data_IF_892845686182
#
_entry.id   IF_892845686182
#
_cell.length_a   1.000
_cell.length_b   1.000
_cell.length_c   1.000
_cell.angle_alpha   90.00
_cell.angle_beta   90.00
_cell.angle_gamma   90.00
#
_symmetry.space_group_name_H-M   'P 1'
#
loop_
_entity.id
_entity.type
_entity.pdbx_description
1 polymer ?
#
# COMPACT_ATOMS: atom_id res chain seq x y z
N UNK A 1 10.17 -12.05 -20.68
CA UNK A 1 9.57 -12.58 -21.08
C UNK A 1 8.95 -12.73 -19.37
N UNK A 2 7.17 -12.92 -19.16
CA UNK A 2 7.12 -12.15 -17.90
C UNK A 2 7.10 -13.58 -16.91
N UNK A 3 8.18 -14.14 -16.29
CA UNK A 3 8.37 -14.82 -15.40
C UNK A 3 7.77 -14.54 -13.88
N UNK A 4 7.99 -13.31 -13.69
CA UNK A 4 7.98 -12.83 -12.49
C UNK A 4 6.26 -12.70 -11.60
N UNK A 5 5.51 -12.92 -12.63
CA UNK A 5 3.92 -12.87 -12.40
C UNK A 5 3.10 -14.28 -11.95
N UNK A 6 4.03 -15.22 -12.80
CA UNK A 6 3.76 -16.43 -12.75
C UNK A 6 3.89 -16.97 -11.09
N UNK A 7 5.57 -17.12 -10.57
CA UNK A 7 6.40 -16.86 -9.26
C UNK A 7 5.17 -16.19 -8.61
N UNK A 8 5.20 -15.25 -8.44
CA UNK A 8 4.36 -14.94 -7.23
C UNK A 8 2.70 -15.03 -7.39
N UNK A 9 2.01 -15.84 -7.99
CA UNK A 9 1.05 -16.49 -8.01
C UNK A 9 1.21 -18.34 -7.38
N UNK A 10 1.92 -18.39 -8.03
CA UNK A 10 2.76 -19.77 -7.31
C UNK A 10 3.21 -19.58 -5.64
N UNK A 11 4.14 -19.11 -5.40
CA UNK A 11 4.57 -18.41 -3.93
C UNK A 11 3.54 -18.49 -3.13
N UNK A 12 2.33 -17.85 -3.35
CA UNK A 12 1.24 -17.50 -2.51
C UNK A 12 0.38 -18.66 -2.32
N UNK A 13 0.03 -19.09 -3.78
CA UNK A 13 -0.88 -20.97 -4.28
C UNK A 13 -0.19 -21.69 -2.41
N UNK A 14 1.10 -22.17 -2.91
CA UNK A 14 1.96 -22.77 -1.68
C UNK A 14 1.79 -22.30 -0.42
N UNK A 15 2.16 -20.85 -0.03
CA UNK A 15 1.96 -20.23 1.57
C UNK A 15 0.58 -20.66 1.94
N UNK A 16 -0.56 -20.80 0.88
CA UNK A 16 -1.96 -20.70 1.68
C UNK A 16 -2.00 -22.56 1.82
N UNK A 17 -1.86 -23.06 0.89
CA UNK A 17 -1.63 -24.64 0.60
C UNK A 17 -1.44 -25.04 2.43
N UNK A 18 0.30 -24.33 2.54
CA UNK A 18 0.79 -24.90 3.54
C UNK A 18 -0.45 -24.38 4.90
N UNK A 19 -0.71 -23.34 4.89
CA UNK A 19 -1.17 -22.38 6.21
C UNK A 19 -2.05 -23.41 5.95
N UNK A 20 -2.93 -24.01 5.45
CA UNK A 20 -4.53 -24.84 5.68
C UNK A 20 -3.98 -26.33 6.02
N UNK A 21 -2.74 -26.38 5.57
CA UNK A 21 -2.31 -27.73 5.92
C UNK A 21 -1.81 -27.87 7.44
N UNK A 22 -1.65 -26.53 8.12
CA UNK A 22 -0.77 -26.50 9.30
C UNK A 22 -1.86 -26.07 10.07
N UNK A 23 -2.99 -25.93 9.35
CA UNK A 23 -4.41 -25.52 10.67
C UNK A 23 -4.23 -23.78 10.87
N UNK A 24 -3.41 -23.13 10.39
CA UNK A 24 -3.38 -21.50 10.69
C UNK A 24 -4.32 -20.43 9.75
N UNK A 25 -5.19 -19.88 10.81
CA UNK A 25 -6.04 -19.18 10.30
C UNK A 25 -5.24 -17.60 10.37
N UNK A 26 -4.00 -17.50 9.95
CA UNK A 26 -3.33 -16.33 9.84
C UNK A 26 -2.23 -16.19 8.99
N UNK A 27 -1.96 -15.57 8.10
CA UNK A 27 -0.45 -15.76 7.37
C UNK A 27 0.24 -14.45 6.91
N UNK A 28 1.29 -14.13 7.98
CA UNK A 28 2.13 -12.47 8.17
C UNK A 28 3.30 -12.85 7.07
N UNK A 29 2.84 -11.51 6.65
CA UNK A 29 3.93 -11.47 4.97
C UNK A 29 4.95 -10.05 5.78
N UNK A 30 6.15 -9.76 5.29
CA UNK A 30 6.97 -9.10 5.91
C UNK A 30 6.84 -7.92 5.10
N UNK A 31 5.27 -7.39 4.28
CA UNK A 31 5.61 -6.17 3.65
C UNK A 31 5.66 -4.72 4.70
N UNK A 32 6.71 -3.89 4.16
CA UNK A 32 6.87 -2.54 4.71
C UNK A 32 5.94 -1.28 4.48
N UNK A 33 6.17 -0.49 5.01
CA UNK A 33 5.78 0.79 4.91
C UNK A 33 6.26 0.82 3.15
N UNK A 34 6.86 1.30 2.97
CA UNK A 34 8.04 1.34 1.58
C UNK A 34 6.87 0.75 0.34
N UNK A 35 6.85 -0.76 0.83
CA UNK A 35 5.89 -1.25 -0.05
C UNK A 35 4.61 -0.96 -0.42
N UNK A 36 4.07 -0.63 0.09
CA UNK A 36 2.84 0.12 0.70
C UNK A 36 2.67 1.18 -0.42
N UNK A 37 3.97 1.95 0.17
CA UNK A 37 3.33 3.27 -1.16
C UNK A 37 3.89 3.15 -2.59
N UNK A 38 5.44 2.09 -2.92
CA UNK A 38 5.29 1.54 -4.19
C UNK A 38 4.37 1.08 -4.49
N UNK A 39 3.52 -0.44 -3.78
CA UNK A 39 2.25 -0.52 -4.75
C UNK A 39 1.12 0.39 -4.92
N UNK A 40 0.71 1.68 -4.12
CA UNK A 40 0.70 2.89 -4.05
C UNK A 40 0.03 3.70 -5.67
N UNK A 41 1.67 3.91 -5.68
CA UNK A 41 2.15 4.55 -7.25
C UNK A 41 2.04 3.20 -8.68
N UNK A 42 2.55 2.13 -8.28
CA UNK A 42 1.90 1.13 -9.29
C UNK A 42 0.64 0.66 -9.86
N UNK A 43 -0.34 1.33 -8.85
CA UNK A 43 -1.49 1.13 -9.15
C UNK A 43 -2.47 2.48 -9.54
N UNK A 44 -1.68 3.54 -9.25
CA UNK A 44 -2.01 4.94 -9.49
C UNK A 44 -1.53 5.15 -11.41
N UNK A 45 -0.32 5.16 -11.09
CA UNK A 45 0.35 5.37 -12.50
C UNK A 45 -0.11 4.55 -13.99
N UNK A 46 0.02 3.02 -13.47
CA UNK A 46 -0.25 1.97 -14.58
C UNK A 46 -1.31 1.62 -14.51
N UNK A 47 -2.40 1.92 -13.74
CA UNK A 47 -3.36 1.46 -13.93
C UNK A 47 -4.68 1.62 -13.01
N UNK A 48 -4.31 3.29 -12.92
CA UNK A 48 -5.75 4.43 -13.09
C UNK A 48 -6.01 3.88 -11.87
N UNK A 49 -5.46 3.07 -10.70
CA UNK A 49 -6.68 2.62 -9.17
C UNK A 49 -5.74 3.39 -7.76
N UNK A 50 -6.45 3.47 -7.34
CA UNK A 50 -6.09 4.48 -5.91
C UNK A 50 -6.61 3.25 -5.00
N UNK A 51 -4.67 2.06 -4.88
CA UNK A 51 -5.25 0.80 -4.12
C UNK A 51 -4.19 0.71 -3.16
N UNK A 52 -3.61 0.29 -2.47
CA UNK A 52 -2.47 -0.50 -1.80
C UNK A 52 -2.98 -2.19 -1.62
N UNK A 53 -2.39 -2.10 -0.12
CA UNK A 53 -1.73 -3.73 0.11
C UNK A 53 -2.08 -3.21 1.59
N UNK A 54 -3.22 -3.45 2.15
CA UNK A 54 -3.78 -3.22 3.62
C UNK A 54 -3.10 -3.87 4.67
N UNK A 55 -2.78 -3.56 5.71
CA UNK A 55 -2.39 -4.56 6.76
C UNK A 55 -3.10 -5.24 7.51
N UNK A 56 -4.18 -5.31 6.84
CA UNK A 56 -4.93 -6.77 7.27
C UNK A 56 -6.08 -7.17 6.47
N UNK A 57 -6.10 -8.54 5.86
CA UNK A 57 -7.04 -8.55 4.59
C UNK A 57 -7.50 -10.12 4.15
N UNK A 58 -8.76 -10.16 4.02
CA UNK A 58 -9.50 -11.62 3.94
C UNK A 58 -9.10 -12.18 3.15
N UNK A 59 -8.32 -13.25 3.07
CA UNK A 59 -8.03 -14.15 1.45
C UNK A 59 -9.41 -14.46 0.59
N UNK A 60 -9.12 -13.97 -0.61
CA UNK A 60 -10.39 -14.58 -1.28
C UNK A 60 -10.93 -16.06 -1.33
N UNK A 61 -10.20 -16.80 -0.68
CA UNK A 61 -10.60 -18.40 -0.34
C UNK A 61 -11.10 -18.49 1.31
N UNK A 62 -11.42 -17.45 1.82
CA UNK A 62 -12.69 -17.19 2.58
C UNK A 62 -11.93 -17.74 3.97
N UNK A 63 -10.71 -18.33 3.85
CA UNK A 63 -10.33 -19.43 5.21
C UNK A 63 -9.22 -18.94 6.06
N UNK A 64 -8.38 -17.81 5.63
CA UNK A 64 -7.39 -17.28 6.09
C UNK A 64 -7.26 -15.57 5.89
N UNK A 65 -6.34 -15.05 6.81
CA UNK A 65 -6.59 -13.85 7.04
C UNK A 65 -4.90 -13.10 6.45
N UNK A 66 -4.52 -12.58 5.70
CA UNK A 66 -3.39 -11.86 5.45
C UNK A 66 -3.08 -10.69 6.11
N UNK A 67 -1.79 -10.47 6.94
CA UNK A 67 -1.88 -9.67 8.01
C UNK A 67 0.08 -9.32 7.52
N UNK A 68 0.38 -7.55 7.65
CA UNK A 68 1.53 -7.18 7.40
C UNK A 68 1.56 -6.29 9.00
N UNK A 69 2.73 -7.14 9.44
CA UNK A 69 2.49 -6.25 10.81
C UNK A 69 3.34 -5.18 10.67
N UNK A 70 4.53 -5.11 9.88
CA UNK A 70 5.20 -3.72 9.41
C UNK A 70 4.72 -3.50 8.86
N UNK A 71 3.69 -3.19 8.46
CA UNK A 71 3.14 -1.79 7.14
C UNK A 71 3.27 -0.38 7.89
N UNK A 72 3.56 -0.14 8.87
CA UNK A 72 3.92 1.16 9.17
C UNK A 72 5.28 1.72 9.38
N UNK A 73 6.32 0.61 9.33
CA UNK A 73 7.78 0.47 9.75
C UNK A 73 8.04 0.66 8.56
N UNK A 74 9.82 1.94 8.15
CA UNK A 74 9.89 2.49 7.27
C UNK A 74 11.28 1.04 6.66
N UNK A 75 11.42 1.33 5.28
CA UNK A 75 12.86 0.52 5.33
C UNK A 75 14.06 0.45 5.69
N UNK A 76 13.95 1.54 5.99
CA UNK A 76 15.66 2.20 6.47
C UNK A 76 15.57 1.88 8.01
N UNK A 77 14.79 1.50 9.06
CA UNK A 77 15.14 1.53 10.30
C UNK A 77 15.00 -0.17 10.28
N UNK A 78 13.70 -0.68 9.31
CA UNK A 78 14.29 -2.81 9.26
C UNK A 78 15.34 -3.16 8.86
N UNK A 79 16.19 -1.92 7.83
CA UNK A 79 17.63 -2.36 7.52
C UNK A 79 18.26 -2.08 8.79
N UNK A 80 18.39 -0.82 9.23
CA UNK A 80 19.15 -0.55 10.66
C UNK A 80 18.92 -1.85 11.75
N UNK A 81 17.53 -2.11 12.03
CA UNK A 81 17.38 -2.97 12.80
C UNK A 81 18.13 -4.29 12.85
N UNK A 82 17.96 -4.67 11.36
CA UNK A 82 18.82 -6.42 11.23
C UNK A 82 20.37 -6.44 11.00
N UNK A 83 20.46 -5.19 10.85
CA UNK A 83 21.94 -5.08 11.37
C UNK A 83 22.31 -5.22 12.78
N UNK A 84 21.35 -4.49 13.16
CA UNK A 84 22.09 -4.30 14.88
C UNK A 84 21.92 -5.65 15.40
N UNK A 85 20.90 -6.52 15.19
CA UNK A 85 20.48 -8.06 15.51
C UNK A 85 20.79 -9.14 14.52
N UNK A 86 22.55 -8.42 13.60
CA UNK A 86 23.00 -9.45 12.96
C UNK A 86 21.96 -10.32 12.32
N UNK A 87 21.05 -10.37 11.42
CA UNK A 87 20.27 -11.50 10.28
C UNK A 87 20.93 -11.44 9.66
N UNK A 88 20.77 -13.17 9.02
CA UNK A 88 21.62 -13.56 7.70
C UNK A 88 20.47 -12.66 6.80
N UNK A 89 20.55 -11.81 5.58
CA UNK A 89 20.12 -10.74 4.64
C UNK A 89 20.20 -11.79 3.32
N UNK A 90 19.32 -12.06 3.03
CA UNK A 90 19.19 -13.35 1.63
C UNK A 90 19.28 -12.44 0.93
N UNK A 91 19.75 -11.74 -0.13
CA UNK A 91 19.90 -11.48 -1.50
C UNK A 91 18.86 -11.28 -2.38
N UNK A 92 17.42 -10.67 -2.88
CA UNK A 92 16.49 -11.13 -3.20
C UNK A 92 17.45 -11.28 -4.80
N UNK A 93 18.61 -11.18 -5.20
CA UNK A 93 18.64 -11.44 -6.49
C UNK A 93 18.60 -13.02 -7.46
N UNK A 94 17.78 -13.87 -6.53
CA UNK A 94 18.14 -15.07 -6.98
C UNK A 94 16.66 -15.55 -7.97
N UNK A 95 16.38 -14.37 -8.25
CA UNK A 95 15.77 -14.85 -9.87
C UNK A 95 16.31 -14.07 -10.90
N UNK A 96 16.68 -14.72 -11.80
CA UNK A 96 17.84 -14.13 -12.71
C UNK A 96 16.05 -13.83 -13.86
N UNK A 97 15.38 -13.89 -13.71
CA UNK A 97 14.05 -12.79 -14.63
C UNK A 97 14.38 -11.24 -13.97
N UNK A 98 14.56 -10.31 -14.16
CA UNK A 98 14.98 -8.67 -14.28
C UNK A 98 13.91 -8.43 -12.96
N UNK A 99 14.50 -7.62 -12.05
CA UNK A 99 13.21 -7.25 -10.69
C UNK A 99 12.68 -6.32 -11.70
N UNK A 100 11.25 -6.16 -11.51
CA UNK A 100 10.23 -5.57 -12.32
C UNK A 100 10.59 -3.85 -12.24
N UNK A 101 10.98 -3.47 -13.50
CA UNK A 101 11.33 -2.39 -13.89
C UNK A 101 10.42 -1.07 -13.26
N UNK A 102 9.20 -1.40 -13.67
CA UNK A 102 8.47 -0.50 -12.98
C UNK A 102 8.53 0.13 -11.44
N UNK A 103 8.22 -0.84 -10.79
CA UNK A 103 9.13 -0.78 -9.29
C UNK A 103 10.26 -0.38 -8.81
N UNK A 104 10.99 -0.34 -9.25
CA UNK A 104 12.77 0.00 -9.05
C UNK A 104 12.64 1.33 -9.84
N UNK A 105 11.65 2.14 -10.57
CA UNK A 105 11.53 3.02 -10.85
C UNK A 105 10.68 4.11 -10.37
N UNK A 106 9.94 3.48 -9.41
CA UNK A 106 8.66 3.94 -8.48
C UNK A 106 9.62 4.01 -7.13
N UNK A 107 10.15 3.24 -7.05
CA UNK A 107 11.20 3.24 -5.67
C UNK A 107 12.31 4.38 -6.29
N UNK A 108 12.63 3.92 -6.98
CA UNK A 108 13.62 5.50 -7.20
C UNK A 108 12.92 7.03 -7.40
N UNK A 109 11.38 7.17 -7.77
CA UNK A 109 10.55 8.21 -7.75
C UNK A 109 10.54 8.79 -6.17
N UNK A 110 10.50 7.62 -5.58
CA UNK A 110 9.75 7.58 -3.86
C UNK A 110 11.13 8.34 -2.93
N UNK A 111 12.10 7.68 -3.43
CA UNK A 111 13.41 8.27 -3.03
C UNK A 111 13.74 9.59 -3.42
N UNK A 112 13.65 10.13 -4.17
CA UNK A 112 14.35 11.26 -4.76
C UNK A 112 13.44 12.46 -4.55
N UNK A 113 11.58 12.43 -4.52
CA UNK A 113 10.87 12.99 -4.03
C UNK A 113 11.19 13.13 -2.10
N UNK A 114 11.28 11.72 -1.57
CA UNK A 114 11.83 12.45 -0.47
C UNK A 114 12.80 13.32 0.13
N UNK A 115 14.33 13.19 -0.81
CA UNK A 115 15.08 14.00 -0.76
C UNK A 115 14.71 15.54 -1.08
N UNK A 116 13.84 15.69 -1.85
CA UNK A 116 13.54 17.02 -2.27
C UNK A 116 12.16 17.29 -1.60
N UNK A 117 11.52 16.91 -1.10
CA UNK A 117 10.54 17.11 -0.12
C UNK A 117 10.13 16.04 1.25
N UNK A 118 10.91 16.34 2.30
CA UNK A 118 11.45 15.75 3.36
C UNK A 118 9.59 15.43 3.59
N UNK A 119 9.54 14.26 4.93
CA UNK A 119 8.58 14.10 5.29
C UNK A 119 7.10 13.57 3.95
N UNK A 120 7.31 14.13 2.45
CA UNK A 120 6.25 13.69 1.22
C UNK A 120 5.89 11.94 1.85
N UNK A 121 6.88 10.74 1.93
CA UNK A 121 6.31 9.82 2.23
C UNK A 121 5.76 9.59 3.37
N UNK A 122 5.46 10.11 4.48
CA UNK A 122 4.86 10.45 5.93
C UNK A 122 3.48 10.91 5.64
N UNK A 123 3.12 12.08 4.49
CA UNK A 123 2.00 12.56 4.37
C UNK A 123 1.18 11.73 2.86
N UNK A 124 1.85 10.75 2.27
CA UNK A 124 1.21 9.74 1.11
C UNK A 124 0.50 8.51 2.25
N UNK A 125 1.52 8.33 2.98
CA UNK A 125 1.31 7.02 3.65
C UNK A 125 -0.09 7.40 4.68
N UNK A 126 -0.26 8.61 4.90
CA UNK A 126 -1.29 9.27 5.90
C UNK A 126 -2.58 9.28 5.11
N UNK A 127 -1.99 9.49 3.81
CA UNK A 127 -3.29 9.88 2.80
C UNK A 127 -3.86 8.70 2.71
N UNK A 128 -3.58 7.62 2.87
CA UNK A 128 -3.96 6.40 2.70
C UNK A 128 -5.26 5.71 3.74
N UNK A 129 -5.03 6.56 5.28
CA UNK A 129 -6.21 6.88 5.62
C UNK A 129 -7.52 7.55 5.75
N UNK A 130 -6.48 8.59 5.34
CA UNK A 130 -7.47 10.09 5.82
C UNK A 130 -7.96 10.48 3.87
N UNK A 131 -9.10 9.53 3.67
CA UNK A 131 -9.93 10.14 2.29
C UNK A 131 -10.74 11.42 2.42
N UNK A 132 -11.10 11.73 1.81
CA UNK A 132 -12.25 12.71 1.35
C UNK A 132 -13.13 12.05 0.38
N UNK A 133 -14.09 11.79 0.86
CA UNK A 133 -14.81 10.95 -0.55
C UNK A 133 -15.41 11.93 -1.02
N UNK A 134 -16.11 13.54 -0.39
CA UNK A 134 -16.72 14.18 -1.85
C UNK A 134 -15.85 14.96 -2.42
N UNK A 135 -14.39 15.09 -2.06
CA UNK A 135 -13.26 15.45 -3.27
C UNK A 135 -12.99 14.78 -4.08
N UNK A 136 -13.27 13.20 -4.57
CA UNK A 136 -12.98 12.51 -5.23
C UNK A 136 -14.09 12.66 -6.22
N UNK A 137 -13.74 11.96 -6.99
CA UNK A 137 -14.72 11.08 -8.17
C UNK A 137 -15.58 9.85 -8.17
N UNK A 138 -15.64 9.31 -6.79
CA UNK A 138 -16.08 7.95 -7.23
C UNK A 138 -17.67 8.23 -6.45
N UNK A 139 -18.97 7.93 -7.41
CA UNK A 139 -20.35 8.32 -6.64
C UNK A 139 -20.46 7.14 -6.22
N UNK A 140 -19.87 6.05 -5.84
CA UNK A 140 -20.52 4.68 -4.60
C UNK A 140 -19.91 5.24 -3.69
N UNK A 141 -19.00 6.19 -3.41
CA UNK A 141 -18.60 6.84 -2.38
C UNK A 141 -19.40 7.95 -1.59
N UNK A 142 -19.93 8.89 -2.49
CA UNK A 142 -20.78 10.04 -2.81
C UNK A 142 -21.82 9.90 -3.44
N UNK A 143 -22.84 10.39 -3.05
CA UNK A 143 -23.85 10.41 -4.00
C UNK A 143 -23.59 11.97 -4.50
N UNK A 144 -23.03 12.14 -5.49
CA UNK A 144 -23.44 13.88 -6.47
C UNK A 144 -24.42 14.02 -7.19
N UNK A 145 -25.27 12.55 -7.25
CA UNK A 145 -26.78 13.40 -8.25
C UNK A 145 -27.41 13.83 -6.79
N UNK A 146 -27.41 13.52 -5.88
CA UNK A 146 -28.59 13.98 -5.00
C UNK A 146 -28.36 15.39 -4.41
N UNK A 147 -26.62 15.76 -4.98
CA UNK A 147 -26.44 16.93 -4.27
C UNK A 147 -27.08 18.21 -5.15
N UNK A 148 -27.35 19.39 -4.24
CA UNK A 148 -28.70 20.31 -4.87
C UNK A 148 -27.98 21.63 -4.26
N UNK A 149 -27.73 22.69 -4.62
CA UNK A 149 -27.35 23.99 -4.37
C UNK A 149 -28.86 24.34 -3.24
N UNK A 150 -28.17 24.90 -2.17
CA UNK A 150 -29.13 25.42 -0.82
C UNK A 150 -28.61 26.66 -0.43
N UNK A 151 -29.55 27.61 -0.69
CA UNK A 151 -30.17 29.12 -0.37
C UNK A 151 -29.36 29.44 1.13
N UNK A 152 -29.23 28.33 1.95
CA UNK A 152 -28.86 28.23 3.48
C UNK A 152 -27.53 28.18 3.57
N UNK A 153 -27.33 29.44 3.80
CA UNK A 153 -25.58 29.74 4.73
C UNK A 153 -25.78 28.83 6.03
N UNK A 154 -26.25 27.48 5.98
CA UNK A 154 -26.40 26.50 7.36
C UNK A 154 -24.47 26.35 7.79
N UNK A 155 -24.28 27.35 8.45
CA UNK A 155 -22.36 27.16 8.53
C UNK A 155 -21.73 26.24 8.65
N UNK A 156 -21.47 24.96 8.03
CA UNK A 156 -20.65 23.67 7.73
C UNK A 156 -20.77 23.16 6.50
N UNK A 157 -20.79 24.04 5.55
CA UNK A 157 -20.60 23.58 4.39
C UNK A 157 -19.10 23.34 3.53
N UNK A 158 -18.56 23.94 4.29
CA UNK A 158 -16.77 24.43 4.04
C UNK A 158 -15.95 23.68 4.80
N UNK A 159 -16.49 22.70 6.01
CA UNK A 159 -16.25 22.07 6.82
C UNK A 159 -14.91 21.56 6.45
N UNK A 160 -14.76 20.73 5.64
CA UNK A 160 -14.09 19.78 5.00
C UNK A 160 -12.55 20.58 4.59
N UNK A 161 -13.08 21.96 3.98
CA UNK A 161 -11.75 22.53 3.49
C UNK A 161 -11.05 22.89 4.67
N UNK A 162 -11.37 23.54 5.59
CA UNK A 162 -10.70 24.12 6.95
C UNK A 162 -9.71 23.23 7.79
N UNK A 163 -10.21 21.94 7.84
CA UNK A 163 -9.47 20.77 8.47
C UNK A 163 -8.05 20.56 8.12
N UNK A 164 -7.71 20.63 6.91
CA UNK A 164 -6.57 20.46 6.45
C UNK A 164 -5.29 21.21 5.28
N UNK A 165 -5.75 22.66 6.18
CA UNK A 165 -4.78 23.67 6.19
C UNK A 165 -2.95 23.51 6.96
N UNK A 166 -3.54 22.85 7.44
CA UNK A 166 -1.81 22.83 8.63
C UNK A 166 -1.16 21.38 8.19
#
# INVERSE_FOLDING_TARGET
QTTCSLCSRLRRGILYRVATELGATKIALGHHRDDILETLLLNLLYTGKLRTMPPKLRAKNGRHVVIRPLAAVREADLVRYAELRAFPIIPCNLCGSQEDLKRQEVKGLLREWEQRSPGCTDSMFAALSNVAPPLLLDQRLFDFKSLRASDRTEGQEDAWLDEHQA
#
